data_IF_357830470705
#
_entry.id   IF_357830470705
#
_cell.length_a   1.000
_cell.length_b   1.000
_cell.length_c   1.000
_cell.angle_alpha   90.00
_cell.angle_beta   90.00
_cell.angle_gamma   90.00
#
_symmetry.space_group_name_H-M   'P 1'
#
loop_
_entity.id
_entity.type
_entity.pdbx_description
1 polymer ?
#
# COMPACT_ATOMS: atom_id res chain seq x y z
N UNK A 1 -40.26 -25.42 -14.80
CA UNK A 1 -39.04 -24.63 -13.74
C UNK A 1 -37.87 -24.20 -14.47
N UNK A 2 -37.39 -23.35 -14.39
CA UNK A 2 -36.09 -23.49 -15.30
C UNK A 2 -35.37 -22.72 -14.33
N UNK A 3 -34.33 -23.26 -14.14
CA UNK A 3 -32.87 -22.86 -13.13
C UNK A 3 -32.23 -21.55 -14.14
N UNK A 4 -32.32 -20.77 -13.85
CA UNK A 4 -31.63 -19.59 -14.20
C UNK A 4 -30.07 -19.26 -13.61
N UNK A 5 -29.42 -19.95 -14.14
CA UNK A 5 -27.85 -19.67 -13.32
C UNK A 5 -27.07 -18.57 -13.69
N UNK A 6 -27.33 -17.53 -12.94
CA UNK A 6 -26.34 -16.30 -13.14
C UNK A 6 -25.15 -16.45 -13.16
N UNK A 7 -24.71 -16.73 -14.44
CA UNK A 7 -23.21 -16.46 -14.26
C UNK A 7 -22.52 -14.82 -14.58
N UNK A 8 -22.14 -15.10 -13.52
CA UNK A 8 -21.54 -13.09 -12.90
C UNK A 8 -19.99 -13.28 -13.99
N UNK A 9 -20.01 -12.44 -14.98
CA UNK A 9 -18.71 -12.08 -15.53
C UNK A 9 -18.21 -11.31 -14.94
N UNK A 10 -17.33 -11.49 -14.51
CA UNK A 10 -15.77 -10.97 -14.06
C UNK A 10 -15.12 -10.59 -14.84
N UNK A 11 -15.30 -9.26 -15.43
CA UNK A 11 -14.57 -8.68 -16.17
C UNK A 11 -13.32 -8.23 -15.75
N UNK A 12 -12.17 -9.05 -15.62
CA UNK A 12 -10.75 -8.82 -16.05
C UNK A 12 -10.40 -7.91 -16.91
N UNK A 13 -10.13 -6.72 -17.27
CA UNK A 13 -9.18 -6.58 -18.53
C UNK A 13 -8.15 -7.01 -18.84
N UNK A 14 -8.36 -8.27 -19.37
CA UNK A 14 -6.97 -9.00 -19.98
C UNK A 14 -6.90 -8.68 -21.23
N UNK A 15 -5.60 -8.08 -20.76
CA UNK A 15 -4.73 -7.25 -22.11
C UNK A 15 -3.77 -8.45 -22.64
N UNK A 16 -3.90 -9.05 -24.03
CA UNK A 16 -2.98 -10.07 -24.28
C UNK A 16 -1.88 -9.18 -25.01
N UNK A 17 -0.50 -9.97 -24.76
CA UNK A 17 0.53 -9.33 -25.63
C UNK A 17 1.21 -10.26 -25.77
N UNK A 18 1.20 -10.53 -26.97
CA UNK A 18 2.10 -12.27 -27.79
C UNK A 18 1.35 -13.63 -26.90
N UNK A 19 0.07 -13.78 -26.81
CA UNK A 19 -0.71 -14.80 -26.79
C UNK A 19 -0.12 -14.96 -25.03
N UNK A 20 0.45 -14.60 -24.04
CA UNK A 20 0.37 -14.52 -22.68
C UNK A 20 -0.51 -13.78 -21.80
N UNK A 21 -0.73 -13.96 -20.99
CA UNK A 21 -2.19 -12.81 -20.05
C UNK A 21 -1.37 -12.65 -19.26
N UNK A 22 -0.79 -11.32 -19.44
CA UNK A 22 -0.05 -10.37 -18.27
C UNK A 22 -1.11 -9.73 -17.55
N UNK A 23 -0.60 -10.03 -15.88
CA UNK A 23 -1.67 -10.18 -14.98
C UNK A 23 -1.11 -8.65 -13.98
N UNK A 24 -1.59 -7.69 -14.27
CA UNK A 24 -0.74 -6.76 -13.82
C UNK A 24 -1.53 -6.72 -11.78
N UNK A 25 -0.39 -6.56 -11.18
CA UNK A 25 -0.30 -6.35 -9.91
C UNK A 25 -0.36 -5.85 -8.71
N UNK A 26 -1.17 -5.55 -7.86
CA UNK A 26 -1.22 -4.52 -7.75
C UNK A 26 -0.46 -4.04 -6.22
N UNK A 27 0.84 -3.66 -5.84
CA UNK A 27 1.37 -3.10 -4.97
C UNK A 27 1.69 -2.03 -3.95
N UNK A 28 1.61 -2.39 -2.74
CA UNK A 28 1.44 -1.38 -1.57
C UNK A 28 2.63 -0.82 -0.57
N UNK A 29 2.97 0.50 -0.38
CA UNK A 29 4.24 0.98 0.63
C UNK A 29 3.95 2.27 0.68
N UNK A 30 4.66 2.87 1.61
CA UNK A 30 4.53 3.76 2.34
C UNK A 30 5.92 4.41 3.17
N UNK A 31 6.08 5.55 3.55
CA UNK A 31 7.24 6.23 4.80
C UNK A 31 8.30 5.82 4.05
N UNK A 32 8.72 5.86 2.64
CA UNK A 32 9.70 5.84 2.14
C UNK A 32 11.17 6.90 2.37
N UNK A 33 10.34 7.99 2.69
CA UNK A 33 11.65 9.20 3.53
C UNK A 33 12.81 9.18 2.43
N UNK A 34 12.65 9.22 1.42
CA UNK A 34 14.18 9.50 0.22
C UNK A 34 14.77 10.65 0.76
N UNK A 35 15.94 10.67 0.46
CA UNK A 35 16.47 12.09 0.82
C UNK A 35 16.22 12.51 2.18
N UNK A 36 15.82 11.81 3.58
CA UNK A 36 15.49 12.19 4.55
C UNK A 36 16.44 11.61 5.10
N UNK A 37 17.85 12.69 5.75
CA UNK A 37 18.80 12.08 6.80
C UNK A 37 18.51 11.25 8.11
N UNK A 38 17.09 12.12 8.60
CA UNK A 38 17.20 11.85 9.87
C UNK A 38 16.50 10.64 10.01
N UNK A 39 16.29 9.51 9.10
CA UNK A 39 15.80 8.34 9.14
C UNK A 39 16.66 7.53 9.11
N UNK A 40 18.05 7.76 8.87
CA UNK A 40 19.70 6.66 9.00
C UNK A 40 20.26 7.45 10.35
N UNK A 41 21.73 6.26 10.58
CA UNK A 41 22.06 6.76 11.70
C UNK A 41 23.00 7.85 11.63
N UNK A 42 23.52 8.24 9.97
CA UNK A 42 24.10 9.78 10.27
C UNK A 42 23.49 10.77 11.00
N UNK A 43 21.85 10.46 10.54
CA UNK A 43 21.03 11.76 11.13
C UNK A 43 20.60 11.26 12.45
N UNK A 44 19.39 11.80 12.75
CA UNK A 44 19.14 11.25 14.01
C UNK A 44 18.17 9.84 14.34
N UNK A 45 18.15 8.81 13.37
CA UNK A 45 17.96 7.58 13.59
C UNK A 45 16.58 7.56 14.41
N UNK A 46 15.57 8.68 13.90
CA UNK A 46 14.33 8.25 14.51
C UNK A 46 13.18 7.23 14.73
N UNK A 47 13.30 6.87 13.77
CA UNK A 47 12.69 5.65 13.00
C UNK A 47 13.56 4.60 12.99
N UNK A 48 14.85 4.12 13.58
CA UNK A 48 15.79 2.99 13.92
C UNK A 48 15.46 2.10 12.77
N UNK A 49 15.99 2.53 11.80
CA UNK A 49 16.06 2.18 10.45
C UNK A 49 17.79 1.25 10.52
N UNK A 50 17.51 0.13 9.60
CA UNK A 50 19.04 -0.46 10.01
C UNK A 50 19.95 0.18 8.80
N UNK A 51 19.63 1.00 8.17
CA UNK A 51 21.01 1.85 7.50
C UNK A 51 22.25 2.95 8.58
N UNK A 52 22.80 2.56 7.75
CA UNK A 52 23.76 3.54 8.20
C UNK A 52 23.80 5.15 7.67
N UNK A 53 24.01 5.13 6.13
CA UNK A 53 23.43 6.18 5.02
C UNK A 53 22.04 5.96 4.36
N UNK A 54 22.19 7.15 3.23
CA UNK A 54 21.14 7.53 2.56
C UNK A 54 21.26 6.50 1.30
N UNK A 55 22.93 6.37 1.10
CA UNK A 55 23.00 5.66 -0.14
C UNK A 55 22.80 4.37 -0.25
N UNK A 56 22.93 4.10 1.28
CA UNK A 56 22.90 1.85 1.76
C UNK A 56 21.35 2.19 1.86
N UNK A 57 20.54 2.82 2.52
CA UNK A 57 19.27 2.88 2.16
C UNK A 57 18.24 2.99 0.50
N UNK A 58 18.81 3.77 -0.18
CA UNK A 58 18.22 4.31 -1.03
C UNK A 58 18.55 2.59 -2.45
N UNK A 59 19.91 2.22 -2.45
CA UNK A 59 20.10 0.99 -3.05
C UNK A 59 19.46 -0.39 -2.33
N UNK A 60 19.14 -0.37 -0.82
CA UNK A 60 18.42 -1.15 -0.78
C UNK A 60 16.80 -1.13 -1.67
N UNK A 61 16.16 0.44 -0.88
CA UNK A 61 14.61 0.45 -1.24
C UNK A 61 14.62 0.16 -3.10
N UNK A 62 15.60 0.24 -3.34
CA UNK A 62 15.58 0.65 -5.15
C UNK A 62 15.87 -0.94 -5.84
N UNK A 63 16.65 -2.05 -5.02
CA UNK A 63 17.04 -3.54 -5.41
C UNK A 63 15.26 -4.07 -5.14
N UNK A 64 15.24 -3.95 -3.61
CA UNK A 64 13.86 -4.09 -3.05
C UNK A 64 13.01 -4.21 -4.05
N UNK A 65 12.79 -2.85 -4.58
CA UNK A 65 11.22 -2.71 -5.13
C UNK A 65 11.65 -3.03 -6.96
N UNK A 66 12.46 -3.02 -7.08
CA UNK A 66 13.14 -3.43 -8.95
C UNK A 66 12.99 -5.18 -8.50
N UNK A 67 13.28 -5.79 -7.84
CA UNK A 67 12.36 -7.52 -7.49
C UNK A 67 11.58 -8.23 -7.55
N UNK A 68 10.51 -6.90 -6.70
CA UNK A 68 9.11 -7.60 -6.93
C UNK A 68 8.31 -7.17 -8.31
N UNK A 69 8.48 -5.86 -8.68
CA UNK A 69 7.76 -4.96 -9.37
C UNK A 69 8.14 -5.24 -10.48
N UNK A 70 7.21 -5.57 -11.95
CA UNK A 70 7.58 -5.05 -12.90
C UNK A 70 7.02 -3.46 -13.48
N UNK A 71 7.27 -3.29 -14.95
CA UNK A 71 6.66 -1.79 -15.32
C UNK A 71 5.22 -2.13 -15.52
N UNK A 72 4.93 -3.32 -15.96
CA UNK A 72 3.29 -3.51 -15.86
C UNK A 72 2.47 -3.17 -14.65
N UNK A 73 3.15 -3.64 -13.56
CA UNK A 73 2.10 -3.15 -12.13
C UNK A 73 2.50 -2.09 -12.22
N UNK A 74 1.25 -1.68 -11.15
CA UNK A 74 0.62 -0.52 -10.10
C UNK A 74 1.82 -0.49 -8.66
N UNK A 75 1.89 0.77 -7.97
CA UNK A 75 2.10 0.58 -7.07
C UNK A 75 2.41 2.02 -6.35
N UNK A 76 0.75 1.70 -5.42
CA UNK A 76 0.21 2.29 -4.50
C UNK A 76 0.91 2.96 -3.59
N UNK A 77 1.71 4.23 -3.11
CA UNK A 77 2.63 4.61 -2.64
C UNK A 77 1.41 5.61 -1.52
N UNK A 78 1.50 4.92 0.37
CA UNK A 78 0.52 5.62 0.53
C UNK A 78 1.22 6.45 1.72
N UNK A 79 1.90 7.72 0.94
CA UNK A 79 2.39 8.90 1.54
C UNK A 79 4.01 8.90 1.95
N UNK A 80 4.28 10.04 1.71
CA UNK A 80 5.82 10.36 2.26
C UNK A 80 7.25 9.82 1.88
N UNK A 81 6.80 9.17 0.43
CA UNK A 81 7.60 9.04 -0.54
C UNK A 81 9.21 10.15 -0.55
N UNK A 82 9.22 11.29 -0.53
CA UNK A 82 10.59 11.95 -0.32
C UNK A 82 10.50 13.02 0.15
N UNK A 83 11.47 13.44 0.96
CA UNK A 83 11.49 15.11 1.85
C UNK A 83 11.81 16.22 0.87
N UNK A 84 12.13 15.91 -0.67
CA UNK A 84 11.81 16.65 -1.22
C UNK A 84 11.94 16.26 -2.89
N UNK A 85 11.33 17.48 -3.51
CA UNK A 85 10.99 16.93 -4.94
C UNK A 85 12.25 17.57 -6.08
N UNK A 86 13.28 17.39 -5.52
CA UNK A 86 14.98 17.88 -6.07
C UNK A 86 14.80 16.87 -7.21
N UNK A 87 16.22 17.15 -8.06
CA UNK A 87 16.46 16.29 -9.15
C UNK A 87 16.95 15.11 -8.79
N UNK A 88 18.00 14.93 -7.55
CA UNK A 88 17.79 13.24 -7.46
C UNK A 88 16.79 12.65 -6.94
N UNK A 89 15.58 13.27 -5.96
CA UNK A 89 14.23 12.27 -6.18
C UNK A 89 13.69 12.26 -7.54
N UNK A 90 14.32 12.65 -8.71
CA UNK A 90 13.26 13.08 -9.87
C UNK A 90 14.40 11.93 -10.48
N UNK A 91 15.04 11.42 -10.44
CA UNK A 91 16.23 10.71 -10.97
C UNK A 91 16.10 9.15 -10.32
N UNK A 92 16.00 9.32 -9.02
CA UNK A 92 15.81 8.17 -8.31
C UNK A 92 14.38 7.25 -8.52
N UNK A 93 13.33 7.96 -8.22
CA UNK A 93 11.66 7.89 -8.45
C UNK A 93 11.51 7.35 -10.17
N UNK A 94 12.38 7.91 -11.22
CA UNK A 94 12.61 7.56 -12.47
C UNK A 94 12.99 6.10 -12.43
N UNK A 95 13.97 5.48 -11.92
CA UNK A 95 14.69 4.02 -11.39
C UNK A 95 13.58 2.90 -11.17
N UNK A 96 12.36 3.56 -10.63
CA UNK A 96 11.68 2.55 -9.93
C UNK A 96 10.71 2.38 -10.68
N UNK A 97 10.61 0.56 -10.89
CA UNK A 97 9.55 -0.07 -11.94
C UNK A 97 8.29 0.27 -11.52
N UNK A 98 7.27 -0.01 -12.57
CA UNK A 98 5.99 -0.12 -12.37
C UNK A 98 4.90 1.53 -12.52
N UNK A 99 3.52 1.73 -12.78
CA UNK A 99 3.10 2.45 -12.67
C UNK A 99 2.83 2.93 -11.03
N UNK A 100 3.49 4.52 -11.19
CA UNK A 100 3.11 4.61 -9.34
C UNK A 100 1.93 5.65 -9.19
N UNK A 101 1.45 5.76 -8.41
CA UNK A 101 -0.01 6.22 -7.74
C UNK A 101 0.50 6.52 -6.25
N UNK A 102 0.65 8.22 -6.09
CA UNK A 102 1.17 8.50 -4.95
C UNK A 102 -0.48 8.92 -4.02
N UNK A 103 -0.88 8.40 -3.31
CA UNK A 103 -1.52 9.10 -2.09
C UNK A 103 -0.91 9.91 -0.95
N UNK A 104 -0.42 11.75 -1.46
CA UNK A 104 0.04 12.57 -0.42
C UNK A 104 -0.19 12.02 1.15
N UNK A 105 1.45 12.07 1.45
CA UNK A 105 1.69 12.41 2.99
C UNK A 105 2.13 13.71 3.64
N UNK A 106 1.83 13.82 4.51
CA UNK A 106 2.23 15.03 5.12
C UNK A 106 3.89 15.90 4.56
N UNK A 107 5.02 15.35 4.26
CA UNK A 107 5.98 15.10 3.62
C UNK A 107 5.88 15.37 2.45
N UNK A 108 5.32 15.00 1.43
CA UNK A 108 5.08 14.83 0.45
C UNK A 108 4.99 16.58 -0.34
N UNK A 109 5.49 16.75 -1.09
CA UNK A 109 5.65 18.07 -2.16
C UNK A 109 5.28 17.75 -3.47
N UNK A 110 4.36 18.31 -4.13
CA UNK A 110 3.96 17.53 -6.14
C UNK A 110 3.96 19.42 -6.91
N UNK A 111 5.35 20.49 -6.38
CA UNK A 111 4.90 21.78 -7.10
C UNK A 111 5.79 21.41 -8.44
N UNK A 112 7.09 20.75 -8.58
CA UNK A 112 7.76 19.96 -10.06
C UNK A 112 6.79 19.35 -10.59
N UNK A 113 6.85 19.94 -11.92
CA UNK A 113 5.78 19.61 -12.88
C UNK A 113 6.63 18.32 -13.42
N UNK A 114 8.17 17.57 -13.20
CA UNK A 114 8.39 17.24 -13.90
C UNK A 114 8.39 16.22 -12.89
N UNK A 115 8.29 16.29 -11.08
CA UNK A 115 8.53 14.90 -10.22
C UNK A 115 6.65 14.63 -10.13
N UNK A 116 5.54 15.47 -10.68
CA UNK A 116 4.52 15.19 -10.74
C UNK A 116 4.32 14.19 -11.92
N UNK A 117 4.95 14.22 -12.88
CA UNK A 117 4.64 13.32 -14.23
C UNK A 117 5.50 11.93 -13.88
N UNK A 118 6.23 11.58 -12.71
CA UNK A 118 6.39 10.27 -12.26
C UNK A 118 5.25 9.65 -12.19
N UNK A 119 4.20 10.14 -11.46
CA UNK A 119 2.90 9.29 -11.08
C UNK A 119 1.82 9.43 -12.36
N UNK A 120 0.99 7.93 -11.92
CA UNK A 120 -0.27 8.15 -12.82
C UNK A 120 -1.00 9.15 -12.10
N UNK A 121 -0.89 9.01 -11.18
CA UNK A 121 -1.88 9.96 -10.67
C UNK A 121 -1.00 10.44 -8.51
N UNK A 122 -1.71 11.81 -8.51
CA UNK A 122 -1.41 12.51 -7.03
C UNK A 122 -2.87 12.72 -6.62
N UNK A 123 -2.83 12.24 -5.62
CA UNK A 123 -4.23 12.61 -4.67
C UNK A 123 -4.06 12.29 -3.09
N UNK A 124 -5.13 12.74 -2.34
CA UNK A 124 -4.96 12.92 -0.84
C UNK A 124 -5.66 11.45 -0.29
N UNK A 125 -6.82 10.94 -1.23
CA UNK A 125 -7.09 10.07 -0.69
C UNK A 125 -7.52 8.79 -1.79
N UNK A 126 -7.49 7.55 -1.79
CA UNK A 126 -8.01 6.76 -3.25
C UNK A 126 -8.51 5.33 -2.87
N UNK A 127 -9.03 5.01 -3.73
CA UNK A 127 -10.42 3.69 -3.04
C UNK A 127 -10.04 3.10 -4.63
N UNK A 128 -9.42 1.85 -4.72
CA UNK A 128 -9.67 0.83 -5.87
C UNK A 128 -10.49 -0.69 -5.32
N UNK A 129 -10.55 -1.34 -6.45
CA UNK A 129 -10.91 -2.95 -6.34
C UNK A 129 -9.77 -3.74 -6.60
N UNK A 130 -9.39 -4.46 -5.72
CA UNK A 130 -8.49 -5.88 -6.18
C UNK A 130 -8.75 -7.06 -5.50
N UNK A 131 -7.78 -8.15 -5.98
CA UNK A 131 -8.78 -9.42 -6.15
C UNK A 131 -7.34 -10.33 -5.65
N UNK A 132 -8.18 -10.78 -4.53
CA UNK A 132 -6.85 -12.07 -3.89
C UNK A 132 -7.59 -13.06 -3.76
N UNK A 133 -7.06 -14.20 -4.36
CA UNK A 133 -7.28 -15.66 -4.58
C UNK A 133 -8.93 -15.53 -5.13
N UNK A 134 -9.64 -14.81 -6.15
CA UNK A 134 -10.71 -14.94 -6.88
C UNK A 134 -11.37 -13.88 -6.06
N UNK A 135 -11.33 -13.52 -4.89
CA UNK A 135 -11.76 -12.31 -4.31
C UNK A 135 -12.05 -10.81 -4.04
N UNK A 136 -12.77 -10.08 -4.85
CA UNK A 136 -12.47 -8.65 -4.81
C UNK A 136 -12.86 -8.17 -3.26
N UNK A 137 -11.51 -7.15 -3.29
CA UNK A 137 -11.50 -6.26 -1.98
C UNK A 137 -11.92 -4.77 -2.10
N UNK A 138 -12.43 -3.78 -1.46
CA UNK A 138 -12.54 -2.49 -1.69
C UNK A 138 -11.12 -1.93 -1.06
N UNK A 139 -10.53 -1.59 -1.65
CA UNK A 139 -8.78 -1.27 -0.72
C UNK A 139 -9.29 0.52 -0.58
N UNK A 140 -9.04 0.46 0.58
CA UNK A 140 -9.07 2.54 0.85
C UNK A 140 -7.82 2.89 1.16
N UNK A 141 -7.17 3.74 0.27
CA UNK A 141 -5.73 3.99 0.93
C UNK A 141 -5.96 5.43 1.40
N UNK A 142 -4.96 6.21 2.05
CA UNK A 142 -4.79 7.34 2.92
C UNK A 142 -3.82 7.28 3.44
N UNK A 143 -2.68 8.16 3.68
CA UNK A 143 -1.47 8.57 4.34
C UNK A 143 -1.75 8.32 6.00
N UNK A 144 -2.71 8.74 6.52
CA UNK A 144 -3.00 8.97 8.13
C UNK A 144 -4.26 8.02 8.53
N UNK A 145 -3.96 7.01 9.41
CA UNK A 145 -4.91 5.98 9.64
C UNK A 145 -5.59 6.60 10.31
N UNK A 146 -6.96 6.36 9.41
CA UNK A 146 -8.80 6.76 9.55
C UNK A 146 -9.36 5.39 10.95
N UNK A 147 -9.97 6.05 11.57
CA UNK A 147 -10.74 5.52 12.32
C UNK A 147 -12.06 4.89 11.48
N UNK A 148 -12.67 5.44 10.73
CA UNK A 148 -13.62 4.84 10.16
C UNK A 148 -13.60 5.30 8.11
N UNK A 149 -13.73 3.98 7.34
CA UNK A 149 -13.41 4.48 6.01
C UNK A 149 -14.69 4.20 5.44
N UNK A 150 -14.49 4.29 3.73
CA UNK A 150 -15.93 3.76 3.47
C UNK A 150 -16.19 2.04 3.06
N UNK A 151 -17.26 1.67 3.23
CA UNK A 151 -17.83 0.38 3.13
C UNK A 151 -16.55 -0.38 4.27
N UNK A 152 -16.55 0.08 5.22
CA UNK A 152 -15.70 -0.39 6.34
C UNK A 152 -16.62 -1.25 7.25
N UNK A 153 -18.17 -1.04 7.55
CA UNK A 153 -19.13 -1.92 7.84
C UNK A 153 -19.99 -2.70 6.76
N UNK A 154 -19.40 -3.17 5.46
CA UNK A 154 -20.03 -4.07 4.48
C UNK A 154 -19.49 -5.20 4.73
N UNK A 155 -19.93 -6.56 4.85
CA UNK A 155 -19.52 -7.94 4.88
C UNK A 155 -20.30 -8.34 3.61
N UNK A 156 -19.21 -9.26 3.08
CA UNK A 156 -19.48 -10.40 2.14
C UNK A 156 -20.01 -11.69 2.69
N UNK A 157 -21.50 -11.94 2.68
CA UNK A 157 -22.25 -13.25 2.58
C UNK A 157 -21.60 -14.36 1.93
N UNK A 158 -20.44 -15.28 1.82
CA UNK A 158 -19.94 -16.16 1.41
C UNK A 158 -20.51 -17.77 1.68
N UNK A 159 -21.82 -18.07 1.59
CA UNK A 159 -22.78 -18.99 2.33
C UNK A 159 -22.95 -18.31 3.82
N UNK A 160 -22.48 -19.00 4.62
CA UNK A 160 -22.90 -18.95 6.15
C UNK A 160 -21.87 -17.35 6.99
N UNK A 161 -20.40 -17.55 6.04
CA UNK A 161 -19.60 -16.60 6.77
C UNK A 161 -19.76 -15.27 6.12
N UNK A 162 -19.41 -14.46 7.38
CA UNK A 162 -19.19 -12.85 7.18
C UNK A 162 -17.62 -12.92 6.79
N UNK A 163 -17.78 -11.85 5.61
CA UNK A 163 -15.95 -12.13 5.39
C UNK A 163 -15.67 -10.39 5.32
N UNK A 164 -15.04 -9.83 5.53
CA UNK A 164 -14.62 -8.20 5.60
C UNK A 164 -14.41 -7.90 4.58
N UNK A 165 -14.84 -6.83 3.29
CA UNK A 165 -14.84 -6.44 2.20
C UNK A 165 -13.93 -5.31 2.05
N UNK A 166 -13.63 -4.55 3.00
CA UNK A 166 -13.13 -3.04 2.97
C UNK A 166 -12.09 -3.21 3.32
N UNK A 167 -10.96 -3.16 3.10
CA UNK A 167 -9.49 -3.03 3.66
C UNK A 167 -8.90 -1.21 3.65
N UNK A 168 -8.71 -0.93 4.59
CA UNK A 168 -7.97 0.27 4.96
C UNK A 168 -6.26 0.09 4.98
N UNK A 169 -5.67 0.35 3.62
CA UNK A 169 -4.34 0.77 3.97
C UNK A 169 -3.88 2.34 4.18
N UNK A 170 -2.84 2.34 5.28
CA UNK A 170 -2.20 3.34 5.65
C UNK A 170 -0.48 3.22 5.73
N UNK A 171 0.15 4.34 6.18
CA UNK A 171 1.43 5.02 6.31
C UNK A 171 1.33 5.81 7.85
N UNK A 172 2.08 6.38 7.69
CA UNK A 172 2.43 7.60 8.60
C UNK A 172 3.02 7.72 10.00
N UNK A 173 2.12 6.08 10.79
CA UNK A 173 2.59 5.86 12.67
C UNK A 173 3.98 5.29 12.38
N UNK A 174 4.73 4.80 11.17
CA UNK A 174 6.02 3.76 11.27
C UNK A 174 5.52 2.81 11.71
N UNK A 175 7.02 2.11 12.19
CA UNK A 175 6.71 1.06 13.53
C UNK A 175 6.83 1.48 15.01
N UNK A 176 5.74 2.80 15.51
CA UNK A 176 5.78 3.17 16.33
C UNK A 176 4.58 3.09 17.44
N UNK A 177 4.51 3.71 18.61
CA UNK A 177 3.42 3.19 19.44
C UNK A 177 1.94 3.41 19.25
N UNK A 178 2.02 4.68 18.51
CA UNK A 178 1.03 5.26 17.78
C UNK A 178 0.36 4.11 17.01
N UNK A 179 1.51 3.20 16.14
CA UNK A 179 0.81 2.33 15.25
C UNK A 179 -0.24 1.21 16.45
N UNK A 180 0.54 0.66 17.59
CA UNK A 180 0.31 0.12 18.52
C UNK A 180 -1.40 0.34 19.21
N UNK A 181 -1.57 1.64 19.40
CA UNK A 181 -2.70 2.04 19.65
C UNK A 181 -3.87 2.46 18.42
N UNK A 182 -3.46 2.15 17.43
CA UNK A 182 -4.40 2.30 16.19
C UNK A 182 -4.82 0.95 15.96
N UNK A 183 -3.78 -0.32 16.12
CA UNK A 183 -4.23 -1.44 15.91
C UNK A 183 -5.32 -2.07 17.25
N UNK A 184 -4.68 -1.40 18.65
CA UNK A 184 -6.15 -1.90 19.66
C UNK A 184 -7.41 -1.33 19.43
N UNK A 185 -7.46 -0.25 18.88
CA UNK A 185 -8.60 0.55 18.68
C UNK A 185 -9.30 -0.28 17.80
N UNK A 186 -8.83 -0.92 16.56
CA UNK A 186 -9.40 -1.99 15.78
C UNK A 186 -9.86 -3.52 16.32
N UNK A 187 -8.71 -3.65 17.25
CA UNK A 187 -9.48 -5.15 17.75
C UNK A 187 -10.31 -4.65 18.70
N UNK A 188 -10.92 -3.69 19.33
CA UNK A 188 -11.62 -3.00 19.71
C UNK A 188 -13.10 -2.89 19.20
N UNK A 189 -12.95 -2.59 17.97
CA UNK A 189 -13.75 -2.28 17.04
C UNK A 189 -14.35 -3.89 16.61
N UNK A 190 -13.83 -4.58 16.62
CA UNK A 190 -13.86 -5.79 15.87
C UNK A 190 -14.25 -6.81 17.14
N UNK A 191 -13.61 -6.70 18.42
CA UNK A 191 -14.57 -7.16 19.48
C UNK A 191 -15.35 -7.26 19.98
N UNK A 192 -15.92 -5.92 20.13
CA UNK A 192 -16.96 -5.55 21.07
C UNK A 192 -17.92 -4.96 20.43
N UNK A 193 -17.65 -4.20 19.15
CA UNK A 193 -18.75 -4.20 17.64
C UNK A 193 -19.03 -4.98 16.66
N UNK A 194 -18.29 -6.03 16.64
CA UNK A 194 -18.08 -7.17 15.77
C UNK A 194 -17.96 -6.85 13.79
N UNK A 195 -17.29 -5.66 14.14
CA UNK A 195 -17.37 -4.98 13.00
C UNK A 195 -16.38 -5.51 11.51
N UNK A 196 -15.45 -6.40 11.94
CA UNK A 196 -14.69 -7.65 11.06
C UNK A 196 -13.89 -6.43 10.28
N UNK A 197 -13.43 -5.37 10.93
CA UNK A 197 -12.17 -4.31 10.38
C UNK A 197 -11.14 -4.99 9.78
N UNK A 198 -10.16 -4.63 8.66
CA UNK A 198 -9.18 -4.87 8.58
C UNK A 198 -8.68 -3.24 8.11
N UNK A 199 -7.28 -2.90 8.74
CA UNK A 199 -6.63 -2.28 8.85
C UNK A 199 -4.88 -2.37 8.54
N UNK A 200 -4.07 -2.19 7.50
CA UNK A 200 -3.11 -2.25 7.84
C UNK A 200 -1.98 -1.18 7.19
N UNK A 201 -1.33 -1.23 7.55
CA UNK A 201 0.10 -0.57 8.02
C UNK A 201 0.84 -1.17 6.44
N UNK A 202 1.25 -0.27 5.87
CA UNK A 202 2.12 -0.53 4.38
C UNK A 202 3.65 0.41 4.58
N UNK A 203 4.13 0.90 5.85
CA UNK A 203 5.04 1.66 5.99
C UNK A 203 6.65 0.68 5.93
N UNK A 204 7.38 0.82 4.54
CA UNK A 204 8.63 0.16 4.67
C UNK A 204 9.07 -0.73 5.24
N UNK A 205 9.09 0.27 6.67
CA UNK A 205 10.11 -0.60 7.42
C UNK A 205 9.56 -1.48 8.21
N UNK A 206 8.38 -2.69 8.50
CA UNK A 206 7.37 -3.25 8.51
C UNK A 206 7.15 -4.31 7.50
N UNK A 207 7.79 -4.16 6.09
CA UNK A 207 7.84 -4.82 5.39
C UNK A 207 9.34 -4.86 4.61
N UNK A 208 10.46 -5.10 5.36
CA UNK A 208 11.48 -5.26 5.00
C UNK A 208 11.89 -3.97 3.51
N UNK A 209 11.42 -2.96 3.87
CA UNK A 209 11.71 -2.21 2.69
C UNK A 209 11.38 -2.44 1.12
N UNK A 210 9.91 -3.52 1.35
CA UNK A 210 9.66 -4.02 -0.10
C UNK A 210 8.67 -3.99 -0.70
N UNK A 211 7.95 -3.20 -1.56
CA UNK A 211 6.43 -3.30 -1.55
C UNK A 211 5.68 -4.28 -1.55
N UNK A 212 4.66 -4.75 -1.35
CA UNK A 212 3.84 -5.78 -0.85
C UNK A 212 2.13 -5.79 -1.08
N UNK A 213 2.05 -6.58 -1.82
CA UNK A 213 0.39 -7.08 -2.23
C UNK A 213 -0.36 -7.02 -1.32
N UNK A 214 -1.73 -7.01 -1.61
CA UNK A 214 -3.31 -7.18 -0.33
C UNK A 214 -2.87 -8.82 0.11
N UNK A 215 -2.72 -9.92 -0.83
CA UNK A 215 -2.63 -11.00 0.15
C UNK A 215 -1.57 -10.88 0.71
N UNK A 216 -0.20 -10.87 0.75
CA UNK A 216 0.64 -10.55 1.56
C UNK A 216 0.47 -10.15 2.86
N UNK A 217 -0.64 -8.65 3.30
CA UNK A 217 -0.59 -7.67 3.88
C UNK A 217 -1.93 -8.61 4.60
N UNK A 218 -3.13 -9.44 3.75
CA UNK A 218 -4.15 -10.39 4.65
C UNK A 218 -3.40 -11.43 5.17
N UNK A 219 -2.54 -12.17 4.57
CA UNK A 219 -1.91 -13.26 5.34
C UNK A 219 -1.04 -12.97 6.33
N UNK A 220 -0.40 -12.45 6.89
CA UNK A 220 0.82 -11.43 7.72
C UNK A 220 -0.06 -11.85 8.94
N UNK A 221 -1.44 -11.57 9.00
CA UNK A 221 -1.90 -11.84 10.49
C UNK A 221 -2.27 -13.16 11.15
N UNK A 222 -1.93 -14.16 10.29
CA UNK A 222 -1.91 -15.30 10.64
C UNK A 222 -0.70 -15.82 11.74
N UNK A 223 0.15 -15.31 11.92
CA UNK A 223 1.35 -15.49 12.67
C UNK A 223 1.54 -14.86 13.86
N UNK A 224 0.85 -14.41 14.08
CA UNK A 224 0.65 -13.66 15.89
C UNK A 224 -0.19 -14.13 16.79
N UNK A 225 -0.86 -15.08 16.67
CA UNK A 225 -2.12 -15.85 17.96
C UNK A 225 -0.93 -16.71 18.51
#
# INVERSE_FOLDING_TARGET
MINTIYRIKITMKRRFYGGLEVININYYISDLHLFHKNVTKEGNDFDGRPFRTLDEMHSTIKENWNSVVTNADHVYVCGDLAWKENEDAIQFVSTLRGNKHLVLGNHDRVKDQRYRQLFVEVVNYKEIKDIVDGKEYHVVMSHFPIAFWNHQHHFRRDGEEHNAWAVHLYGHVHASDEEKYYQEFIRKLNGEYKLECIAKNVGCMLHNYTPVTLKQLLEANNVHT
#
